data_IF_180207078355
#
_entry.id   IF_180207078355
#
_cell.length_a   1.000
_cell.length_b   1.000
_cell.length_c   1.000
_cell.angle_alpha   90.00
_cell.angle_beta   90.00
_cell.angle_gamma   90.00
#
_symmetry.space_group_name_H-M   'P 1'
#
loop_
_entity.id
_entity.type
_entity.pdbx_description
1 polymer ?
#
# COMPACT_ATOMS: atom_id res chain seq x y z
N UNK A 1 21.74 -58.24 7.19
CA UNK A 1 22.05 -56.97 7.67
C UNK A 1 22.83 -55.86 6.67
N UNK A 2 22.55 -55.81 5.43
CA UNK A 2 23.24 -54.66 4.29
C UNK A 2 22.18 -53.95 4.15
N UNK A 3 21.39 -54.67 3.51
CA UNK A 3 19.91 -53.82 3.07
C UNK A 3 19.49 -52.43 4.52
N UNK A 4 19.47 -52.76 5.49
CA UNK A 4 19.20 -51.91 6.86
C UNK A 4 20.07 -50.57 6.55
N UNK A 5 21.24 -50.69 6.37
CA UNK A 5 22.15 -49.81 6.32
C UNK A 5 22.18 -48.42 4.98
N UNK A 6 21.52 -49.48 3.77
CA UNK A 6 21.48 -48.90 2.24
C UNK A 6 19.83 -47.91 2.66
N UNK A 7 19.25 -48.19 3.34
CA UNK A 7 17.83 -47.89 3.45
C UNK A 7 17.93 -46.69 4.39
N UNK A 8 18.75 -46.86 5.62
CA UNK A 8 18.98 -45.05 6.36
C UNK A 8 19.30 -44.46 5.55
N UNK A 9 20.66 -44.87 4.87
CA UNK A 9 21.59 -43.30 3.62
C UNK A 9 20.15 -42.81 3.16
N UNK A 10 19.51 -43.79 2.30
CA UNK A 10 18.01 -42.89 1.64
C UNK A 10 17.63 -42.09 2.25
N UNK A 11 17.12 -42.87 3.59
CA UNK A 11 16.08 -41.84 4.39
C UNK A 11 16.85 -40.20 4.75
N UNK A 12 17.78 -40.85 5.29
CA UNK A 12 18.77 -39.54 5.26
C UNK A 12 18.82 -38.23 4.11
N UNK A 13 19.62 -38.86 3.40
CA UNK A 13 19.22 -38.24 1.47
C UNK A 13 18.25 -37.30 1.71
N UNK A 14 16.75 -38.14 1.56
CA UNK A 14 15.36 -37.47 1.49
C UNK A 14 15.51 -36.46 2.49
N UNK A 15 15.35 -36.82 4.03
CA UNK A 15 15.14 -35.54 4.47
C UNK A 15 16.01 -34.53 4.43
N UNK A 16 17.66 -35.08 4.32
CA UNK A 16 18.43 -33.23 3.69
C UNK A 16 18.20 -32.35 2.92
N UNK A 17 17.29 -33.30 1.78
CA UNK A 17 17.22 -32.65 0.79
C UNK A 17 15.19 -32.03 0.82
N UNK A 18 14.67 -32.47 1.58
CA UNK A 18 13.51 -31.74 2.36
C UNK A 18 13.60 -30.45 3.04
N UNK A 19 14.65 -30.63 3.90
CA UNK A 19 15.19 -29.83 4.78
C UNK A 19 15.51 -28.57 3.73
N UNK A 20 17.01 -28.83 3.12
CA UNK A 20 17.65 -28.11 1.79
C UNK A 20 16.14 -27.70 0.97
N UNK A 21 15.14 -28.32 0.23
CA UNK A 21 13.53 -27.10 -0.28
C UNK A 21 13.18 -26.20 0.80
N UNK A 22 13.01 -26.82 1.81
CA UNK A 22 12.35 -26.14 3.01
C UNK A 22 13.07 -24.70 3.07
N UNK A 23 14.35 -24.57 3.19
CA UNK A 23 14.84 -23.87 3.56
C UNK A 23 15.10 -22.41 2.61
N UNK A 24 14.92 -23.09 1.27
CA UNK A 24 14.67 -22.50 -0.25
C UNK A 24 13.31 -21.51 0.16
N UNK A 25 12.35 -21.95 0.65
CA UNK A 25 11.21 -21.17 1.43
C UNK A 25 11.01 -19.85 2.02
N UNK A 26 12.10 -19.99 2.82
CA UNK A 26 12.74 -19.57 4.29
C UNK A 26 13.72 -17.97 3.26
N UNK A 27 14.53 -17.96 2.17
CA UNK A 27 14.65 -17.04 1.26
C UNK A 27 13.52 -15.84 1.19
N UNK A 28 13.66 -14.44 1.92
CA UNK A 28 13.15 -13.88 1.51
C UNK A 28 13.43 -13.44 0.25
N UNK A 29 11.53 -13.52 -0.38
CA UNK A 29 11.44 -12.72 -1.96
C UNK A 29 11.98 -11.20 -1.82
N UNK A 30 12.34 -10.86 -2.19
CA UNK A 30 12.76 -9.11 -2.45
C UNK A 30 11.86 -8.37 -1.80
N UNK A 31 11.80 -7.98 -0.77
CA UNK A 31 10.70 -6.68 -0.32
C UNK A 31 11.10 -5.77 -1.14
N UNK A 32 10.14 -5.54 -2.02
CA UNK A 32 10.15 -4.05 -2.78
C UNK A 32 9.38 -3.38 -1.88
N UNK A 33 10.56 -2.89 -1.06
CA UNK A 33 10.29 -1.41 -0.20
C UNK A 33 10.31 -0.39 -1.18
N UNK A 34 9.75 0.91 -1.05
CA UNK A 34 9.43 2.37 -1.45
C UNK A 34 10.68 2.39 -2.47
N UNK A 35 10.13 2.07 -4.22
CA UNK A 35 11.25 2.07 -4.95
C UNK A 35 10.32 3.07 -5.76
N UNK A 36 10.53 4.25 -5.49
CA UNK A 36 9.79 5.31 -6.70
C UNK A 36 11.01 6.24 -7.25
N UNK A 37 10.75 6.69 -8.09
CA UNK A 37 12.02 8.15 -8.85
C UNK A 37 11.29 9.00 -8.46
N UNK A 38 12.36 9.69 -7.30
CA UNK A 38 12.04 10.79 -6.49
C UNK A 38 11.38 11.74 -7.29
N UNK A 39 10.93 12.48 -7.60
CA UNK A 39 10.72 13.73 -8.75
C UNK A 39 11.48 14.84 -8.23
N UNK A 40 12.45 15.34 -8.64
CA UNK A 40 13.50 16.72 -8.44
C UNK A 40 13.52 17.67 -9.12
N UNK A 41 12.44 17.84 -10.29
CA UNK A 41 12.05 19.19 -11.29
C UNK A 41 10.73 19.80 -10.43
N UNK A 42 10.42 20.90 -10.35
CA UNK A 42 9.48 21.01 -9.39
C UNK A 42 8.70 21.25 -10.94
N UNK A 43 8.70 21.59 -12.28
CA UNK A 43 7.82 22.16 -13.21
C UNK A 43 7.37 20.88 -13.80
N UNK A 44 8.02 19.88 -13.86
CA UNK A 44 7.54 18.83 -14.06
C UNK A 44 7.04 17.92 -12.86
N UNK A 45 7.19 18.30 -11.09
CA UNK A 45 6.34 17.88 -10.37
C UNK A 45 5.27 18.34 -10.22
N UNK A 46 4.56 19.59 -10.72
CA UNK A 46 3.34 20.08 -11.14
C UNK A 46 2.84 19.72 -11.73
N UNK A 47 3.47 19.47 -13.34
CA UNK A 47 2.66 18.84 -14.78
C UNK A 47 1.96 17.35 -14.35
N UNK A 48 2.77 16.51 -13.54
CA UNK A 48 2.23 15.46 -13.19
C UNK A 48 1.66 15.55 -11.60
N UNK A 49 1.02 16.71 -10.83
CA UNK A 49 0.18 16.44 -10.04
C UNK A 49 -0.99 16.96 -10.71
N UNK A 50 -2.47 16.62 -9.98
CA UNK A 50 -3.97 16.61 -10.14
C UNK A 50 -4.04 18.26 -9.08
N UNK A 51 -3.41 18.21 -8.14
CA UNK A 51 -3.54 19.50 -7.20
C UNK A 51 -1.97 19.35 -6.37
N UNK A 52 -1.87 20.95 -7.00
CA UNK A 52 -0.53 21.74 -5.80
C UNK A 52 -1.01 22.62 -5.30
N UNK A 53 -0.01 23.29 -4.22
CA UNK A 53 -1.03 23.57 -2.90
C UNK A 53 -0.08 23.79 -1.80
N UNK A 54 0.47 24.64 -0.93
CA UNK A 54 0.67 25.26 0.75
C UNK A 54 -0.28 24.93 1.19
N UNK A 55 -0.18 24.55 2.56
CA UNK A 55 -1.44 24.61 3.29
C UNK A 55 -0.74 24.32 4.92
N UNK A 56 -1.59 24.88 5.99
CA UNK A 56 -1.17 24.34 6.96
C UNK A 56 -2.10 23.35 7.52
N UNK A 57 -0.94 22.09 8.26
CA UNK A 57 -1.90 20.93 9.12
C UNK A 57 -2.59 21.01 10.02
N UNK A 58 -4.06 20.51 9.98
CA UNK A 58 -5.20 20.86 11.18
C UNK A 58 -5.54 19.84 11.86
N UNK A 59 -5.18 18.53 10.89
CA UNK A 59 -5.78 17.32 11.55
C UNK A 59 -4.72 16.11 10.87
N UNK A 60 -4.75 15.10 11.83
CA UNK A 60 -4.10 13.71 11.24
C UNK A 60 -4.82 12.38 12.15
N UNK A 61 -5.37 11.85 10.86
CA UNK A 61 -6.20 11.07 11.28
C UNK A 61 -5.54 9.41 10.45
N UNK A 62 -5.83 8.16 11.25
CA UNK A 62 -5.51 6.88 10.45
C UNK A 62 -7.46 6.78 9.94
N UNK A 63 -6.84 6.29 8.52
CA UNK A 63 -8.49 5.76 8.05
C UNK A 63 -8.26 4.52 7.21
N UNK A 64 -9.37 4.38 7.38
CA UNK A 64 -9.83 2.65 6.81
C UNK A 64 -10.60 2.72 5.56
N UNK A 65 -10.33 2.35 3.85
CA UNK A 65 -11.09 2.88 3.20
C UNK A 65 -11.40 1.37 2.55
N UNK A 66 -12.87 1.06 2.20
CA UNK A 66 -13.01 0.19 2.00
C UNK A 66 -13.11 -0.01 -0.01
N UNK A 67 -11.67 -0.56 -0.58
CA UNK A 67 -11.93 -0.49 -2.00
C UNK A 67 -12.24 -2.31 -2.38
N UNK A 68 -13.77 -2.10 -2.79
CA UNK A 68 -14.28 -3.27 -3.24
C UNK A 68 -14.15 -4.80 -2.73
N UNK A 69 -14.35 -4.62 -0.93
CA UNK A 69 -14.15 -5.82 0.09
C UNK A 69 -12.43 -5.68 0.25
N UNK A 70 -11.68 -5.19 -0.27
CA UNK A 70 -10.12 -5.07 0.32
C UNK A 70 -9.83 -4.03 1.70
N UNK A 71 -9.75 -4.01 2.26
CA UNK A 71 -9.62 -2.69 3.52
C UNK A 71 -8.16 -2.03 2.83
N UNK A 72 -8.10 -0.89 2.96
CA UNK A 72 -6.93 -0.05 2.61
C UNK A 72 -6.73 1.41 3.95
N UNK A 73 -5.93 0.89 4.40
CA UNK A 73 -4.84 1.83 5.45
C UNK A 73 -4.00 3.02 5.31
N UNK A 74 -5.06 4.03 5.53
CA UNK A 74 -4.14 5.87 4.87
C UNK A 74 -4.14 6.15 6.20
N UNK A 75 -3.25 7.26 5.84
CA UNK A 75 -3.36 8.61 6.97
C UNK A 75 -4.08 9.57 6.12
N UNK A 76 -5.11 9.88 6.55
CA UNK A 76 -5.86 11.42 6.13
C UNK A 76 -5.12 12.62 6.84
N UNK A 77 -5.19 13.49 6.27
CA UNK A 77 -4.26 14.58 6.45
C UNK A 77 -5.04 15.85 6.05
N UNK A 78 -5.96 16.67 7.15
CA UNK A 78 -6.62 18.13 6.79
C UNK A 78 -6.04 19.38 6.46
N UNK A 79 -5.80 19.71 5.53
CA UNK A 79 -5.30 21.04 5.14
C UNK A 79 -6.14 22.13 5.26
N UNK A 80 -5.96 23.55 6.09
CA UNK A 80 -6.05 24.61 5.55
C UNK A 80 -5.31 25.13 4.57
N UNK A 81 -5.68 25.76 3.45
CA UNK A 81 -4.65 25.91 2.13
C UNK A 81 -4.35 27.43 2.05
N UNK A 82 -3.41 28.25 1.69
CA UNK A 82 -2.94 29.06 1.47
C UNK A 82 -2.67 29.69 0.43
N UNK A 83 -2.00 28.75 -0.57
CA UNK A 83 -1.96 29.28 -1.67
C UNK A 83 -2.14 27.87 -3.02
N UNK A 84 -2.43 28.44 -3.88
CA UNK A 84 -2.74 27.28 -5.41
C UNK A 84 -1.56 27.67 -5.97
N UNK A 85 -1.04 26.37 -6.99
CA UNK A 85 -0.73 26.39 -8.06
C UNK A 85 -1.13 25.99 -9.47
N UNK A 86 -1.99 24.97 -8.78
CA UNK A 86 -2.45 23.86 -9.96
C UNK A 86 -3.54 22.97 -9.05
N UNK A 87 -4.73 22.86 -9.66
CA UNK A 87 -5.99 22.09 -9.83
C UNK A 87 -7.07 21.84 -8.21
N UNK A 88 -6.64 23.29 -7.94
CA UNK A 88 -7.98 22.95 -7.13
C UNK A 88 -7.94 25.22 -6.56
N UNK A 89 -9.08 25.33 -5.79
CA UNK A 89 -9.23 26.51 -5.23
C UNK A 89 -9.79 26.86 -3.96
N UNK A 90 -10.01 25.67 -3.39
CA UNK A 90 -10.42 25.41 -1.92
C UNK A 90 -10.09 25.80 -0.49
N UNK A 91 -10.34 26.05 0.27
CA UNK A 91 -9.77 26.83 1.68
C UNK A 91 -9.42 25.85 1.87
N UNK A 92 -9.86 24.53 1.99
CA UNK A 92 -9.08 23.01 2.73
C UNK A 92 -9.39 21.97 1.54
N UNK A 93 -8.52 20.79 2.23
CA UNK A 93 -8.12 20.13 1.52
C UNK A 93 -8.29 18.45 2.46
N UNK A 94 -8.16 17.67 1.82
CA UNK A 94 -8.49 16.70 2.65
C UNK A 94 -7.16 15.38 1.69
N UNK A 95 -5.58 14.69 2.28
CA UNK A 95 -4.94 14.40 1.17
C UNK A 95 -4.81 13.54 2.06
N UNK A 96 -4.69 12.15 1.22
CA UNK A 96 -4.06 10.14 1.50
C UNK A 96 -3.04 10.62 1.86
N UNK A 97 -2.22 9.49 2.32
CA UNK A 97 -0.81 9.14 2.19
C UNK A 97 -0.61 7.41 3.12
N UNK A 98 0.34 7.46 2.91
CA UNK A 98 0.53 5.64 3.08
C UNK A 98 1.20 5.26 4.34
N UNK A 99 1.40 4.85 5.34
CA UNK A 99 1.42 4.36 6.76
C UNK A 99 3.22 4.80 7.09
N UNK A 100 3.73 5.47 6.66
CA UNK A 100 5.34 6.22 6.76
C UNK A 100 5.88 5.56 5.69
N UNK A 101 7.34 5.59 6.14
CA UNK A 101 8.59 5.79 5.05
C UNK A 101 8.29 4.43 4.84
N UNK A 102 8.18 3.37 5.02
CA UNK A 102 8.54 1.97 4.47
C UNK A 102 7.51 1.84 3.62
N UNK A 103 6.03 2.32 3.56
CA UNK A 103 5.10 2.35 2.65
C UNK A 103 5.16 3.46 1.79
N UNK A 104 6.02 4.05 1.37
CA UNK A 104 6.37 5.60 0.22
C UNK A 104 4.93 6.77 1.18
N UNK A 105 4.86 6.51 2.63
CA UNK A 105 4.38 7.30 3.12
C UNK A 105 4.63 8.66 3.37
N UNK A 106 4.81 10.14 3.70
CA UNK A 106 4.64 10.93 3.48
C UNK A 106 4.18 11.16 5.16
N UNK A 107 5.65 12.19 6.06
CA UNK A 107 5.02 12.13 7.88
C UNK A 107 4.90 13.62 7.68
N UNK A 108 3.14 14.42 7.91
CA UNK A 108 3.28 15.42 8.54
C UNK A 108 3.28 15.70 9.34
N UNK A 109 3.49 16.67 10.07
CA UNK A 109 3.00 17.34 11.47
C UNK A 109 2.08 18.17 11.93
N UNK A 110 1.32 18.25 13.13
CA UNK A 110 0.47 19.04 13.03
C UNK A 110 0.37 20.63 13.43
N UNK A 111 0.09 21.40 12.66
CA UNK A 111 0.10 22.89 12.94
C UNK A 111 1.28 23.17 12.15
N UNK A 112 2.48 22.80 11.61
CA UNK A 112 2.93 22.91 10.65
C UNK A 112 2.50 23.39 8.96
N UNK A 113 3.00 23.83 8.15
CA UNK A 113 2.82 24.11 6.77
C UNK A 113 3.44 23.70 5.84
N UNK A 114 3.33 23.17 5.03
CA UNK A 114 3.64 22.45 3.38
C UNK A 114 3.45 22.88 2.13
N UNK A 115 4.38 22.45 1.01
CA UNK A 115 4.02 22.83 -0.05
C UNK A 115 3.63 20.92 -0.52
N UNK A 116 2.40 20.71 -0.71
CA UNK A 116 1.63 19.69 -1.26
C UNK A 116 1.58 19.55 -2.81
N UNK A 117 2.47 18.44 -3.13
CA UNK A 117 2.14 17.56 -4.38
C UNK A 117 1.19 16.43 -4.44
N UNK A 118 -0.08 16.67 -4.79
CA UNK A 118 -1.06 15.44 -4.63
C UNK A 118 -1.49 15.44 -5.76
N UNK A 119 -2.37 13.94 -6.05
CA UNK A 119 -2.44 12.78 -7.20
C UNK A 119 -4.02 12.26 -7.25
N UNK A 120 -4.47 11.89 -7.69
CA UNK A 120 -5.26 11.58 -7.78
C UNK A 120 -4.93 9.96 -7.06
N UNK A 121 -6.17 9.24 -6.10
CA UNK A 121 -6.22 8.08 -5.62
C UNK A 121 -7.28 7.29 -6.16
N UNK A 122 -6.02 6.45 -6.90
CA UNK A 122 -6.40 5.32 -7.86
C UNK A 122 -7.40 4.70 -8.08
N UNK A 123 -7.92 4.63 -6.34
CA UNK A 123 -9.50 3.34 -6.15
C UNK A 123 -10.50 4.12 -5.68
N UNK A 124 -10.18 5.80 -6.12
CA UNK A 124 -11.59 6.42 -5.55
C UNK A 124 -11.58 7.75 -5.65
N UNK A 125 -12.11 8.14 -6.87
CA UNK A 125 -12.92 9.60 -7.49
C UNK A 125 -12.66 10.50 -6.39
N UNK A 126 -12.22 11.84 -6.82
CA UNK A 126 -12.03 12.94 -6.38
C UNK A 126 -11.42 12.87 -4.80
N UNK A 127 -10.73 12.24 -4.85
CA UNK A 127 -9.55 11.98 -3.29
C UNK A 127 -7.91 11.84 -4.01
N UNK A 128 -7.46 13.13 -3.26
CA UNK A 128 -6.48 12.79 -3.09
C UNK A 128 -5.26 12.45 -2.63
N UNK A 129 -4.50 12.15 -2.94
CA UNK A 129 -3.26 11.27 -1.76
C UNK A 129 -1.74 11.90 -2.46
N UNK A 130 -0.76 11.72 -1.65
CA UNK A 130 0.55 11.94 -1.63
C UNK A 130 1.56 10.92 -1.50
N UNK A 131 3.00 10.96 -1.05
CA UNK A 131 3.97 10.29 -1.04
C UNK A 131 4.91 10.73 -0.51
N UNK A 132 6.12 10.00 0.03
CA UNK A 132 7.47 10.80 0.06
C UNK A 132 8.33 10.69 -1.01
N UNK A 133 7.59 9.63 -2.01
CA UNK A 133 8.18 10.15 -3.48
C UNK A 133 7.83 11.27 -4.29
N UNK A 134 6.92 12.28 -4.00
CA UNK A 134 6.46 13.28 -4.25
C UNK A 134 7.58 14.86 -3.87
N UNK A 135 7.24 15.62 -4.48
CA UNK A 135 8.43 17.13 -4.44
C UNK A 135 7.42 17.45 -3.11
N UNK A 136 6.79 16.55 -2.27
CA UNK A 136 5.69 17.02 -1.25
C UNK A 136 6.80 17.58 0.01
N UNK A 137 7.36 18.86 0.64
CA UNK A 137 7.96 18.73 2.03
C UNK A 137 7.20 20.49 2.41
N UNK A 138 8.15 20.40 3.57
CA UNK A 138 7.56 21.67 4.72
C UNK A 138 7.98 22.91 3.95
N UNK A 139 7.29 23.68 4.17
CA UNK A 139 7.07 24.91 3.03
C UNK A 139 8.40 25.75 3.73
N UNK A 140 8.95 25.99 4.90
CA UNK A 140 10.35 25.88 5.09
C UNK A 140 11.42 25.77 4.26
N UNK A 141 11.17 24.45 3.28
CA UNK A 141 12.13 23.69 2.70
C UNK A 141 12.09 23.90 1.43
N UNK A 142 10.86 24.61 1.26
CA UNK A 142 10.32 24.71 -0.54
C UNK A 142 10.90 25.97 -1.25
N UNK A 143 12.18 26.81 -0.70
CA UNK A 143 12.36 27.62 -1.28
C UNK A 143 12.66 27.48 -2.67
N UNK A 144 13.88 26.44 -2.53
CA UNK A 144 14.17 26.24 -3.94
C UNK A 144 12.79 26.01 -5.25
N UNK A 145 11.82 25.36 -4.44
CA UNK A 145 10.55 24.60 -5.30
C UNK A 145 9.77 26.39 -5.86
N UNK A 146 9.61 26.94 -4.54
CA UNK A 146 9.13 28.24 -4.89
C UNK A 146 9.58 29.50 -6.04
N UNK A 147 10.62 29.42 -6.29
CA UNK A 147 11.60 30.23 -6.45
C UNK A 147 11.12 29.84 -8.32
N UNK A 148 11.51 28.78 -8.66
CA UNK A 148 10.78 28.26 -10.12
C UNK A 148 9.22 28.16 -10.43
N UNK A 149 8.76 28.05 -9.09
CA UNK A 149 7.28 27.60 -9.34
C UNK A 149 6.48 28.95 -9.65
N UNK A 150 7.21 30.31 -9.37
CA UNK A 150 6.58 31.61 -9.13
C UNK A 150 5.35 31.27 -7.55
N UNK A 151 4.84 32.82 -7.29
CA UNK A 151 3.80 33.11 -6.97
C UNK A 151 2.29 32.19 -6.99
N UNK A 152 2.18 31.46 -5.84
CA UNK A 152 0.64 30.62 -5.85
C UNK A 152 -0.45 31.54 -6.10
N UNK A 153 -1.48 31.34 -6.37
CA UNK A 153 -3.07 31.92 -6.00
C UNK A 153 -3.74 31.24 -4.67
N UNK A 154 -4.21 32.79 -4.35
CA UNK A 154 -5.12 32.45 -3.20
C UNK A 154 -6.55 31.41 -3.54
N UNK A 155 -6.47 30.64 -2.64
CA UNK A 155 -8.05 29.41 -2.76
C UNK A 155 -8.99 31.06 -2.00
N UNK A 156 -10.20 30.52 -3.28
CA UNK A 156 -11.54 31.43 -3.38
C UNK A 156 -12.35 30.36 -2.74
N UNK A 157 -12.80 29.09 -2.93
CA UNK A 157 -14.17 28.29 -2.26
C UNK A 157 -13.69 27.94 -1.40
N UNK A 158 -14.57 28.69 0.09
CA UNK A 158 -15.01 28.53 1.16
C UNK A 158 -15.20 26.89 1.61
N UNK A 159 -14.41 26.02 1.75
CA UNK A 159 -15.26 24.89 2.42
C UNK A 159 -14.58 24.16 3.92
N UNK A 160 -15.70 23.89 4.31
CA UNK A 160 -15.74 23.43 5.66
C UNK A 160 -15.55 21.69 5.37
N UNK A 161 -14.25 20.86 5.51
CA UNK A 161 -14.00 19.64 5.16
C UNK A 161 -13.85 18.91 6.52
N UNK A 162 -14.30 19.59 7.71
CA UNK A 162 -13.50 18.47 9.16
C UNK A 162 -14.97 17.65 8.87
N UNK A 163 -16.20 17.59 8.79
CA UNK A 163 -16.94 16.69 9.05
C UNK A 163 -16.84 15.63 7.57
N UNK A 164 -16.36 16.14 6.63
CA UNK A 164 -15.89 14.95 5.62
C UNK A 164 -15.14 14.35 6.32
N UNK A 165 -14.01 14.39 6.25
CA UNK A 165 -12.74 13.74 6.90
C UNK A 165 -13.48 12.41 8.25
N UNK A 166 -14.39 13.16 8.91
CA UNK A 166 -14.97 11.93 9.79
C UNK A 166 -15.69 11.09 9.32
N UNK A 167 -16.23 11.43 8.18
CA UNK A 167 -17.23 10.30 8.06
C UNK A 167 -15.97 9.31 7.11
N UNK A 168 -15.18 9.66 6.20
CA UNK A 168 -14.05 8.86 5.72
C UNK A 168 -13.87 7.32 6.47
N UNK A 169 -14.28 6.99 7.94
CA UNK A 169 -14.23 6.12 8.30
C UNK A 169 -15.05 5.30 8.24
N UNK A 170 -14.93 3.40 7.69
CA UNK A 170 -15.70 2.93 7.76
C UNK A 170 -15.33 1.77 8.65
N UNK A 171 -16.48 1.91 10.09
CA UNK A 171 -16.92 1.55 11.35
C UNK A 171 -18.23 0.60 10.95
N UNK A 172 -18.22 -0.48 10.49
CA UNK A 172 -19.32 -1.52 10.28
C UNK A 172 -19.02 -3.02 10.79
N UNK A 173 -19.57 -3.41 11.57
CA UNK A 173 -19.69 -4.62 12.12
C UNK A 173 -19.69 -5.87 10.98
N UNK A 174 -19.78 -5.19 9.55
CA UNK A 174 -20.47 -5.84 8.95
C UNK A 174 -19.00 -5.81 7.59
N UNK A 175 -18.21 -5.33 7.99
CA UNK A 175 -17.44 -4.59 6.89
C UNK A 175 -16.12 -5.82 6.97
N UNK A 176 -15.99 -6.38 8.77
CA UNK A 176 -14.37 -7.31 9.11
C UNK A 176 -15.49 -8.34 8.38
N UNK A 177 -16.46 -8.84 8.41
CA UNK A 177 -17.24 -10.16 7.66
C UNK A 177 -16.78 -10.02 6.29
N UNK A 178 -17.44 -9.07 5.76
CA UNK A 178 -17.23 -8.90 4.13
C UNK A 178 -15.53 -9.28 3.74
N UNK A 179 -14.60 -8.38 4.85
CA UNK A 179 -13.35 -8.43 4.44
C UNK A 179 -12.52 -10.21 4.64
N UNK A 180 -13.01 -10.29 5.69
CA UNK A 180 -12.75 -12.06 5.89
C UNK A 180 -13.90 -12.92 5.03
N UNK A 181 -14.75 -12.80 4.58
CA UNK A 181 -15.25 -13.13 3.54
C UNK A 181 -14.77 -13.51 2.31
N UNK A 182 -13.80 -11.94 1.54
CA UNK A 182 -13.26 -12.03 0.41
C UNK A 182 -11.97 -12.68 0.87
N UNK A 183 -11.27 -12.64 1.81
CA UNK A 183 -9.81 -13.13 2.01
C UNK A 183 -9.95 -14.48 2.26
N UNK A 184 -11.22 -15.70 2.94
CA UNK A 184 -11.16 -16.66 3.10
C UNK A 184 -11.72 -17.52 2.16
N UNK A 185 -12.69 -16.53 1.17
CA UNK A 185 -13.46 -17.35 0.06
C UNK A 185 -13.09 -17.15 -1.12
N UNK A 186 -12.96 -15.55 -1.18
CA UNK A 186 -12.63 -15.17 -3.04
C UNK A 186 -11.45 -15.73 -3.65
N UNK A 187 -10.23 -15.25 -2.46
CA UNK A 187 -8.89 -15.51 -2.86
C UNK A 187 -8.80 -16.62 -2.52
N UNK A 188 -8.81 -17.27 -1.51
CA UNK A 188 -7.84 -19.35 -1.05
C UNK A 188 -8.78 -20.13 -1.82
N UNK A 189 -9.80 -20.01 -2.61
CA UNK A 189 -10.76 -20.95 -3.09
C UNK A 189 -9.63 -21.19 -4.49
N UNK A 190 -8.99 -20.75 -5.38
CA UNK A 190 -7.54 -21.10 -6.05
C UNK A 190 -6.69 -21.53 -5.47
N UNK A 191 -5.83 -21.03 -4.40
CA UNK A 191 -5.42 -21.94 -3.87
C UNK A 191 -5.58 -23.31 -3.18
N UNK A 192 -6.65 -23.66 -2.70
CA UNK A 192 -7.40 -24.58 -2.28
C UNK A 192 -7.53 -25.82 -3.09
N UNK A 193 -7.62 -25.13 -4.63
CA UNK A 193 -7.94 -25.98 -5.71
C UNK A 193 -6.43 -26.57 -6.04
N UNK A 194 -5.45 -25.55 -5.90
CA UNK A 194 -3.94 -26.35 -6.54
C UNK A 194 -3.49 -27.35 -5.25
N UNK A 195 -3.69 -27.50 -4.08
CA UNK A 195 -3.46 -28.09 -3.26
C UNK A 195 -4.14 -29.50 -3.29
N UNK A 196 -5.45 -29.18 -3.60
CA UNK A 196 -6.16 -30.54 -3.65
C UNK A 196 -5.79 -31.53 -5.34
N UNK A 197 -5.83 -30.79 -6.01
CA UNK A 197 -5.06 -31.31 -7.29
C UNK A 197 -3.46 -31.65 -6.62
N UNK A 198 -2.49 -31.57 -6.02
CA UNK A 198 -1.47 -31.92 -5.91
C UNK A 198 -1.30 -33.08 -4.95
N UNK A 199 -2.38 -33.32 -3.80
CA UNK A 199 -2.55 -34.52 -3.25
C UNK A 199 -3.19 -35.23 -3.69
N UNK A 200 -4.26 -35.31 -4.79
CA UNK A 200 -4.97 -36.13 -5.65
C UNK A 200 -3.66 -37.12 -6.56
N UNK A 201 -2.85 -36.15 -6.99
CA UNK A 201 -1.60 -36.47 -8.06
C UNK A 201 -0.95 -37.58 -6.75
N UNK A 202 -0.78 -37.14 -5.52
CA UNK A 202 0.16 -37.44 -4.77
C UNK A 202 -0.36 -38.97 -4.68
N UNK A 203 -1.68 -38.86 -4.13
CA UNK A 203 -2.55 -40.72 -3.86
C UNK A 203 -2.35 -41.44 -5.04
N UNK A 204 -2.33 -40.98 -5.90
CA UNK A 204 -2.44 -41.53 -7.28
C UNK A 204 -1.36 -42.48 -7.85
N UNK A 205 -0.08 -41.46 -7.64
CA UNK A 205 1.35 -41.80 -7.40
C UNK A 205 1.58 -43.21 -6.56
N UNK A 206 1.31 -42.86 -5.42
CA UNK A 206 1.13 -43.75 -3.94
C UNK A 206 0.65 -45.19 -4.41
N UNK A 207 -0.97 -45.29 -4.75
CA UNK A 207 -1.50 -46.70 -5.50
C UNK A 207 -0.91 -47.15 -6.38
N UNK A 208 -0.48 -46.25 -6.98
CA UNK A 208 -0.24 -46.77 -9.12
C UNK A 208 1.46 -47.78 -7.78
N UNK A 209 2.14 -47.01 -7.30
CA UNK A 209 3.43 -48.00 -6.56
C UNK A 209 3.21 -49.28 -5.66
N UNK A 210 2.50 -49.10 -5.19
CA UNK A 210 1.46 -50.08 -4.16
C UNK A 210 1.16 -51.24 -5.39
N UNK A 211 0.50 -51.14 -6.33
CA UNK A 211 -0.01 -52.28 -7.54
C UNK A 211 1.38 -52.75 -8.37
N UNK A 212 2.54 -51.89 -8.32
CA UNK A 212 3.61 -52.08 -9.08
C UNK A 212 4.71 -53.36 -7.84
N UNK A 213 4.23 -53.33 -6.82
CA UNK A 213 4.83 -54.25 -5.81
C UNK A 213 4.08 -55.64 -5.52
N UNK A 214 3.03 -55.39 -5.60
CA UNK A 214 2.00 -56.97 -5.43
C UNK A 214 2.38 -57.35 -6.74
#
# INVERSE_FOLDING_TARGET
MKGRKLVNRFVMALSFVILLSCMSLVLPSKSYACSCALQTDPIKAVEQSKAVFSGKVLAIEPKVLDINGILDHKIAVHFEVEATWKGMNETQAIVLTNLGEPSCGYTFQLGETYLVFAYDYDFKENMLQTSSCSLTKKLTDATSELSKMGQGADPIDDVILKGKMDTMTYTNKWTILKAIYHRLVRYHLLEFAQVGVILVIGAGLLLIRARRKS
#
